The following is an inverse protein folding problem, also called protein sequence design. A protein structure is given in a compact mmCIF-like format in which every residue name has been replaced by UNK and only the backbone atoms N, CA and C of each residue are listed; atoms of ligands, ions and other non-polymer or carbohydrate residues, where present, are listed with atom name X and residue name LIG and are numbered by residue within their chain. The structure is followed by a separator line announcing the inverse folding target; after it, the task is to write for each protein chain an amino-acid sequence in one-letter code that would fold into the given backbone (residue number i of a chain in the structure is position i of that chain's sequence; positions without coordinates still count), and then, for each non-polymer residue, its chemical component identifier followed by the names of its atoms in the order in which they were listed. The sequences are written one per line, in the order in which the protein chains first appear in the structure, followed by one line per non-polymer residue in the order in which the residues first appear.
data_IF_361155948612
#
_entry.id   IF_361155948612
#
_cell.length_a   1.000
_cell.length_b   1.000
_cell.length_c   1.000
_cell.angle_alpha   90.00
_cell.angle_beta   90.00
_cell.angle_gamma   90.00
#
_symmetry.space_group_name_H-M   'P 1'
#
loop_
_entity.id
_entity.type
_entity.pdbx_description
1 polymer ?
#
# COMPACT_ATOMS: atom_id res chain seq x y z
N UNK A 1 -9.69 -20.88 -2.49
CA UNK A 1 -10.98 -20.16 -2.49
C UNK A 1 -12.12 -21.38 -2.78
N UNK A 2 -13.21 -21.24 -2.08
CA UNK A 2 -14.23 -22.75 -2.52
C UNK A 2 -15.28 -22.28 -1.37
N UNK A 3 -16.05 -23.75 -1.33
CA UNK A 3 -17.14 -23.66 -0.29
C UNK A 3 -17.34 -24.51 1.20
N UNK A 4 -17.62 -23.64 2.22
CA UNK A 4 -17.65 -24.39 3.15
C UNK A 4 -18.85 -24.85 3.52
N UNK A 5 -19.26 -26.23 3.19
CA UNK A 5 -20.50 -26.65 3.40
C UNK A 5 -21.13 -27.49 4.86
N UNK A 6 -22.41 -26.76 5.00
CA UNK A 6 -22.63 -27.74 6.37
C UNK A 6 -22.66 -29.59 6.65
N UNK A 7 -23.04 -29.82 7.81
CA UNK A 7 -22.43 -31.40 8.15
C UNK A 7 -24.06 -31.89 7.51
N UNK A 8 -25.10 -31.92 6.59
CA UNK A 8 -25.71 -32.42 5.93
C UNK A 8 -24.74 -32.71 4.35
N UNK A 9 -23.86 -32.60 4.29
CA UNK A 9 -22.67 -32.54 2.83
C UNK A 9 -22.14 -33.51 3.19
N UNK A 10 -22.37 -34.56 2.23
CA UNK A 10 -21.12 -35.41 1.50
C UNK A 10 -20.49 -34.66 1.11
N UNK A 11 -19.02 -34.36 1.67
CA UNK A 11 -17.77 -33.92 1.37
C UNK A 11 -16.86 -34.23 0.53
N UNK A 12 -16.88 -36.09 0.02
CA UNK A 12 -15.92 -36.72 -0.54
C UNK A 12 -16.45 -35.92 -1.88
N UNK A 13 -15.65 -35.23 -2.22
CA UNK A 13 -15.50 -34.59 -3.54
C UNK A 13 -13.74 -35.07 -4.29
N UNK A 14 -14.44 -35.66 -5.35
CA UNK A 14 -13.48 -35.96 -6.25
C UNK A 14 -12.47 -34.74 -6.85
N UNK A 15 -11.71 -35.24 -7.52
CA UNK A 15 -10.05 -33.87 -7.39
C UNK A 15 -10.89 -33.08 -8.56
N UNK A 16 -10.77 -31.67 -8.70
CA UNK A 16 -11.14 -31.00 -10.04
C UNK A 16 -10.16 -31.65 -11.01
N UNK A 17 -11.14 -31.33 -12.01
CA UNK A 17 -11.12 -32.07 -13.23
C UNK A 17 -10.99 -30.67 -14.41
N UNK A 18 -10.41 -30.03 -15.33
CA UNK A 18 -10.18 -29.17 -16.27
C UNK A 18 -11.63 -29.73 -17.02
N UNK A 19 -12.77 -28.76 -17.13
CA UNK A 19 -13.98 -29.61 -17.85
C UNK A 19 -13.74 -28.55 -19.48
N UNK A 20 -13.71 -27.21 -19.54
CA UNK A 20 -12.71 -26.43 -20.77
C UNK A 20 -12.29 -25.39 -20.59
N UNK A 21 -11.74 -24.97 -21.80
CA UNK A 21 -10.67 -24.31 -21.79
C UNK A 21 -11.17 -23.57 -22.97
N UNK A 22 -11.35 -22.30 -22.68
CA UNK A 22 -11.41 -21.37 -23.80
C UNK A 22 -10.68 -19.99 -23.92
N UNK A 23 -10.07 -19.84 -25.10
CA UNK A 23 -8.73 -18.72 -25.30
C UNK A 23 -9.39 -17.92 -26.48
N UNK A 24 -9.06 -16.61 -26.44
CA UNK A 24 -9.93 -15.30 -27.34
C UNK A 24 -8.39 -14.31 -27.08
N UNK A 25 -8.67 -13.24 -28.00
CA UNK A 25 -7.74 -12.29 -27.80
C UNK A 25 -7.61 -11.74 -26.65
N UNK A 26 -8.82 -11.62 -26.05
CA UNK A 26 -9.22 -10.64 -24.57
C UNK A 26 -9.08 -11.26 -23.19
N UNK A 27 -9.71 -12.39 -23.63
CA UNK A 27 -9.47 -13.14 -22.53
C UNK A 27 -9.68 -14.67 -22.30
N UNK A 28 -8.78 -15.36 -21.64
CA UNK A 28 -8.57 -16.61 -21.19
C UNK A 28 -8.94 -17.09 -20.07
N UNK A 29 -9.89 -18.39 -20.54
CA UNK A 29 -10.95 -18.70 -19.21
C UNK A 29 -10.59 -20.35 -18.67
N UNK A 30 -10.55 -20.72 -17.88
CA UNK A 30 -10.40 -22.05 -17.31
C UNK A 30 -11.82 -22.71 -16.62
N UNK A 31 -12.18 -23.79 -17.12
CA UNK A 31 -13.48 -24.22 -16.29
C UNK A 31 -13.36 -25.09 -15.19
N UNK A 32 -13.08 -25.41 -14.29
CA UNK A 32 -12.94 -26.76 -13.59
C UNK A 32 -14.10 -27.42 -12.68
N UNK A 33 -14.21 -28.76 -12.73
CA UNK A 33 -15.34 -29.16 -11.88
C UNK A 33 -14.97 -30.37 -11.39
N UNK A 34 -15.61 -30.59 -10.19
CA UNK A 34 -15.31 -31.56 -9.07
C UNK A 34 -17.07 -31.63 -8.79
N UNK A 35 -16.99 -32.85 -8.46
CA UNK A 35 -18.70 -33.53 -8.23
C UNK A 35 -18.46 -34.50 -6.86
N UNK A 36 -19.37 -34.57 -6.70
CA UNK A 36 -20.04 -35.47 -5.13
C UNK A 36 -21.48 -35.94 -5.58
N UNK A 37 -21.65 -37.00 -4.43
CA UNK A 37 -22.99 -37.45 -5.24
C UNK A 37 -24.09 -36.72 -4.65
N UNK A 38 -24.16 -35.11 -3.50
CA UNK A 38 -24.59 -34.45 -2.93
C UNK A 38 -24.45 -32.81 -4.49
N UNK A 39 -23.70 -32.64 -4.53
CA UNK A 39 -23.15 -31.63 -5.19
C UNK A 39 -22.41 -31.30 -5.90
N UNK A 40 -22.54 -30.67 -6.92
CA UNK A 40 -21.19 -30.35 -8.27
C UNK A 40 -20.99 -28.71 -8.43
N UNK A 41 -19.47 -28.47 -8.18
CA UNK A 41 -18.72 -27.79 -8.20
C UNK A 41 -18.14 -27.20 -9.09
N UNK A 42 -18.43 -26.17 -9.72
CA UNK A 42 -17.54 -25.38 -11.60
C UNK A 42 -16.94 -24.48 -10.88
N UNK A 43 -15.63 -24.04 -10.90
CA UNK A 43 -14.83 -22.85 -10.70
C UNK A 43 -14.34 -22.47 -12.19
N UNK A 44 -14.51 -21.08 -12.59
CA UNK A 44 -14.23 -20.49 -13.56
C UNK A 44 -13.06 -19.41 -13.51
N UNK A 45 -12.18 -19.76 -13.91
CA UNK A 45 -10.82 -18.61 -13.60
C UNK A 45 -10.88 -18.04 -14.78
N UNK A 46 -11.30 -16.36 -14.46
CA UNK A 46 -10.77 -15.90 -15.88
C UNK A 46 -9.70 -14.87 -16.20
N UNK A 47 -8.77 -14.49 -17.22
CA UNK A 47 -8.24 -13.44 -17.00
C UNK A 47 -7.56 -12.49 -18.00
N UNK A 48 -7.08 -11.68 -18.31
CA UNK A 48 -6.84 -10.85 -19.19
C UNK A 48 -5.39 -11.09 -19.50
N UNK A 49 -4.63 -11.22 -20.66
CA UNK A 49 -3.20 -11.22 -20.65
C UNK A 49 -2.51 -9.98 -20.54
N UNK A 50 -3.07 -8.46 -20.67
CA UNK A 50 -2.69 -7.85 -20.02
C UNK A 50 -2.72 -6.98 -18.44
N UNK A 51 -3.73 -8.40 -18.27
CA UNK A 51 -3.90 -7.32 -16.88
C UNK A 51 -3.55 -8.05 -15.69
N UNK A 52 -3.38 -7.81 -14.53
CA UNK A 52 -2.83 -8.44 -13.38
C UNK A 52 -4.42 -8.36 -12.15
N UNK A 53 -5.72 -8.68 -13.27
CA UNK A 53 -6.58 -8.89 -12.67
C UNK A 53 -7.16 -10.72 -12.98
N UNK A 54 -7.18 -11.35 -12.34
CA UNK A 54 -8.61 -12.52 -12.23
C UNK A 54 -9.42 -12.43 -11.40
N UNK A 55 -10.48 -13.16 -12.78
CA UNK A 55 -12.32 -13.52 -11.97
C UNK A 55 -12.11 -14.52 -11.57
N UNK A 56 -12.48 -15.19 -10.75
CA UNK A 56 -13.12 -16.54 -10.21
C UNK A 56 -14.48 -16.18 -10.05
N UNK A 57 -14.99 -17.43 -11.04
CA UNK A 57 -16.88 -17.57 -10.30
C UNK A 57 -16.70 -18.80 -10.35
N UNK A 58 -17.33 -18.93 -8.85
CA UNK A 58 -17.74 -20.32 -8.52
C UNK A 58 -19.35 -20.40 -8.33
N UNK A 59 -19.75 -21.71 -9.07
CA UNK A 59 -21.08 -22.05 -9.68
C UNK A 59 -21.00 -23.15 -8.47
N UNK A 60 -22.16 -23.56 -7.92
CA UNK A 60 -22.51 -24.90 -7.27
C UNK A 60 -23.98 -24.95 -7.41
N UNK A 61 -24.03 -25.89 -7.88
CA UNK A 61 -25.30 -26.66 -8.30
C UNK A 61 -25.73 -27.68 -7.26
N UNK A 62 -26.84 -28.10 -6.24
CA UNK A 62 -27.29 -29.12 -5.61
C UNK A 62 -28.14 -30.06 -6.24
N UNK A 63 -27.16 -31.00 -6.11
CA UNK A 63 -27.72 -32.60 -7.01
C UNK A 63 -28.86 -33.30 -5.87
N UNK A 64 -29.19 -32.93 -5.15
CA UNK A 64 -29.67 -33.68 -3.89
C UNK A 64 -31.04 -33.35 -3.56
N UNK A 65 -31.79 -34.39 -2.71
CA UNK A 65 -33.29 -33.35 -2.49
C UNK A 65 -33.23 -32.96 -1.41
N UNK A 66 -32.03 -32.74 -0.61
CA UNK A 66 -32.55 -32.05 0.50
C UNK A 66 -31.84 -30.37 0.19
N UNK A 67 -32.20 -29.56 1.40
CA UNK A 67 -30.94 -28.05 1.35
C UNK A 67 -30.02 -28.03 1.98
N UNK A 68 -28.95 -27.13 0.72
CA UNK A 68 -27.69 -27.41 1.26
C UNK A 68 -27.73 -26.07 2.32
N UNK A 69 -27.09 -25.68 2.87
CA UNK A 69 -26.40 -24.28 3.42
C UNK A 69 -24.98 -24.30 2.98
N UNK A 70 -24.39 -23.38 2.82
CA UNK A 70 -22.80 -23.41 2.06
C UNK A 70 -22.71 -21.87 2.32
N UNK A 71 -21.35 -21.92 2.73
CA UNK A 71 -20.84 -20.54 3.10
C UNK A 71 -19.54 -20.46 1.53
N UNK A 72 -19.32 -19.21 0.95
CA UNK A 72 -17.90 -19.18 0.02
C UNK A 72 -17.40 -18.55 0.79
N UNK A 73 -15.32 -18.91 0.20
CA UNK A 73 -14.48 -18.18 0.99
C UNK A 73 -13.28 -17.72 -0.26
N UNK A 74 -12.79 -16.91 0.13
CA UNK A 74 -11.53 -17.07 -0.48
C UNK A 74 -10.40 -16.70 0.12
N UNK A 75 -8.89 -17.00 0.29
CA UNK A 75 -7.84 -16.70 1.30
C UNK A 75 -6.30 -16.74 0.69
N UNK A 76 -5.67 -15.74 1.26
CA UNK A 76 -4.45 -15.43 0.64
C UNK A 76 -3.72 -16.05 1.82
N UNK A 77 -2.87 -17.01 1.77
CA UNK A 77 -1.78 -17.48 3.06
C UNK A 77 -0.44 -16.91 2.55
N UNK A 78 0.41 -16.40 3.92
CA UNK A 78 1.59 -16.11 3.53
C UNK A 78 2.75 -16.67 4.96
N UNK A 79 3.10 -16.99 4.57
CA UNK A 79 4.65 -17.50 5.91
C UNK A 79 5.25 -15.98 6.14
N UNK A 80 5.49 -16.05 7.43
CA UNK A 80 6.04 -14.51 8.40
C UNK A 80 7.31 -14.41 7.74
N UNK A 81 7.93 -14.66 6.81
CA UNK A 81 9.59 -14.71 6.39
C UNK A 81 9.69 -13.12 6.14
N UNK A 82 10.42 -12.24 6.80
CA UNK A 82 10.90 -11.03 6.45
C UNK A 82 11.82 -11.54 5.38
N UNK A 83 11.90 -10.21 4.42
CA UNK A 83 12.70 -10.76 3.34
C UNK A 83 13.96 -10.58 3.91
N UNK A 84 14.95 -11.51 3.24
CA UNK A 84 16.25 -10.90 3.56
C UNK A 84 17.13 -10.06 3.29
N UNK A 85 17.65 -9.01 4.08
CA UNK A 85 18.38 -8.45 4.05
C UNK A 85 17.65 -7.26 5.06
N UNK A 86 16.32 -6.98 5.69
CA UNK A 86 15.73 -6.32 6.00
C UNK A 86 16.35 -6.01 7.44
N UNK A 87 17.32 -6.76 8.21
CA UNK A 87 17.63 -6.78 9.59
C UNK A 87 19.07 -5.87 9.87
N UNK A 88 19.04 -4.69 10.50
CA UNK A 88 19.86 -4.09 11.10
C UNK A 88 20.50 -2.38 10.30
N UNK A 89 19.93 -2.11 9.11
CA UNK A 89 19.90 -1.03 8.72
C UNK A 89 19.37 0.22 9.16
N UNK A 90 19.17 1.04 10.04
CA UNK A 90 18.99 2.49 10.16
C UNK A 90 18.69 3.37 8.98
N UNK A 91 19.22 3.56 7.84
CA UNK A 91 19.19 3.80 6.95
C UNK A 91 19.30 3.34 5.43
N UNK A 92 19.98 1.89 5.38
CA UNK A 92 20.28 1.14 4.45
C UNK A 92 19.76 0.39 3.65
N UNK A 93 17.97 -0.13 4.02
CA UNK A 93 17.23 -0.85 2.97
C UNK A 93 15.64 -0.01 3.01
N UNK A 94 15.45 0.23 1.63
CA UNK A 94 14.34 1.21 1.67
C UNK A 94 12.92 0.28 2.11
N UNK A 95 13.44 -1.02 1.50
CA UNK A 95 12.03 -1.82 2.44
C UNK A 95 11.39 -1.97 3.60
N UNK A 96 12.40 -1.58 4.58
CA UNK A 96 12.38 -1.29 6.35
C UNK A 96 11.81 -0.14 6.28
N UNK A 97 11.00 0.83 5.35
CA UNK A 97 10.00 2.03 5.51
C UNK A 97 9.11 1.66 4.69
N UNK A 98 8.61 0.62 3.72
CA UNK A 98 7.32 0.03 3.35
C UNK A 98 6.76 -0.94 4.78
N UNK A 99 5.10 -0.75 4.60
CA UNK A 99 4.52 -1.88 5.22
C UNK A 99 4.41 -3.10 4.45
N UNK A 100 4.92 -4.53 5.05
CA UNK A 100 4.61 -5.33 4.69
C UNK A 100 4.14 -6.49 5.84
N UNK A 101 2.48 -6.39 5.26
CA UNK A 101 1.42 -7.62 6.09
C UNK A 101 0.60 -7.22 5.18
N UNK A 102 -0.79 -7.58 6.35
CA UNK A 102 -2.11 -7.63 5.93
C UNK A 102 -2.73 -6.24 5.98
N UNK A 103 -3.37 -6.23 5.30
CA UNK A 103 -4.25 -5.07 5.16
C UNK A 103 -5.73 -5.23 4.65
N UNK A 104 -6.63 -4.51 5.62
CA UNK A 104 -8.11 -4.75 5.14
C UNK A 104 -8.51 -3.43 4.69
N UNK A 105 -9.68 -3.25 4.12
CA UNK A 105 -10.23 -2.21 3.75
C UNK A 105 -11.95 -2.87 3.70
N UNK A 106 -12.83 -1.34 4.44
CA UNK A 106 -13.90 -1.89 5.02
C UNK A 106 -14.34 -0.66 5.09
N UNK A 107 -15.71 -0.88 5.19
CA UNK A 107 -17.00 0.44 5.25
C UNK A 107 -16.49 1.42 6.13
N UNK A 108 -15.93 0.67 7.56
CA UNK A 108 -15.50 1.72 8.75
C UNK A 108 -14.36 1.94 8.47
N UNK A 109 -12.88 1.72 7.94
CA UNK A 109 -11.96 1.83 7.36
C UNK A 109 -11.38 1.53 6.59
N UNK A 110 -11.04 2.29 5.13
CA UNK A 110 -10.90 2.60 3.88
C UNK A 110 -9.71 2.02 3.56
N UNK A 111 -8.17 2.01 4.99
CA UNK A 111 -7.29 1.35 4.63
C UNK A 111 -6.66 1.32 6.19
N UNK A 112 -7.10 -0.10 6.83
CA UNK A 112 -7.08 -0.79 8.22
C UNK A 112 -5.53 -1.72 7.84
N UNK A 113 -4.03 -1.45 8.57
CA UNK A 113 -3.47 -2.13 8.79
C UNK A 113 -2.96 -2.72 9.58
N UNK A 114 -3.19 -4.64 9.77
CA UNK A 114 -2.85 -5.04 11.20
C UNK A 114 -1.76 -5.85 10.99
N UNK A 115 -1.09 -5.31 12.14
CA UNK A 115 0.51 -6.12 12.19
C UNK A 115 0.65 -7.48 12.71
N UNK A 116 1.33 -8.18 11.77
CA UNK A 116 1.57 -9.71 11.86
C UNK A 116 1.18 -10.13 13.13
N UNK A 117 1.97 -9.60 14.55
CA UNK A 117 1.64 -9.35 15.92
C UNK A 117 0.79 -9.69 16.43
N UNK A 118 0.00 -8.64 16.08
CA UNK A 118 -1.33 -8.34 16.17
C UNK A 118 -2.05 -9.61 16.46
N UNK A 119 -1.84 -10.28 14.67
CA UNK A 119 -2.87 -11.43 13.97
C UNK A 119 -1.76 -12.77 14.94
N UNK A 120 -0.92 -12.51 16.17
CA UNK A 120 -0.71 -14.09 16.68
C UNK A 120 -1.57 -13.47 17.87
N UNK A 121 -2.02 -12.62 18.15
CA UNK A 121 -2.65 -12.68 19.81
C UNK A 121 -4.23 -13.31 19.43
N UNK A 122 -4.48 -12.37 18.44
CA UNK A 122 -5.96 -12.09 18.07
C UNK A 122 -6.66 -12.37 16.34
N UNK A 123 -7.92 -13.15 16.46
CA UNK A 123 -8.12 -13.23 15.08
C UNK A 123 -8.58 -11.70 14.32
N UNK A 124 -8.68 -11.06 13.53
CA UNK A 124 -9.19 -10.03 12.99
C UNK A 124 -10.43 -10.71 12.16
N UNK A 125 -12.05 -9.82 12.30
CA UNK A 125 -12.66 -10.21 11.45
C UNK A 125 -13.71 -8.83 11.68
N UNK A 126 -14.36 -8.45 10.54
CA UNK A 126 -15.17 -7.81 10.47
C UNK A 126 -16.01 -7.76 9.20
N UNK A 127 -17.24 -7.32 9.16
CA UNK A 127 -18.16 -7.28 8.38
C UNK A 127 -18.75 -6.18 7.71
N UNK A 128 -18.83 -6.47 6.07
CA UNK A 128 -18.36 -5.33 5.63
C UNK A 128 -19.12 -5.77 3.60
N UNK A 129 -19.84 -4.78 3.78
CA UNK A 129 -20.48 -4.84 2.27
C UNK A 129 -19.38 -4.41 1.17
N UNK A 130 -18.84 -3.61 1.29
CA UNK A 130 -17.80 -3.01 0.36
C UNK A 130 -16.64 -3.10 0.96
N UNK A 131 -14.93 -3.38 0.54
CA UNK A 131 -14.03 -3.36 0.51
C UNK A 131 -13.10 -4.60 0.47
N UNK A 132 -11.96 -4.77 0.54
CA UNK A 132 -10.91 -5.60 -0.38
C UNK A 132 -9.87 -6.23 1.18
N UNK A 133 -8.98 -6.91 0.82
CA UNK A 133 -8.41 -7.37 1.33
C UNK A 133 -6.93 -8.09 1.19
N UNK A 134 -5.84 -7.72 1.17
CA UNK A 134 -4.62 -8.18 0.71
C UNK A 134 -3.78 -8.63 1.47
N UNK A 135 -2.33 -9.08 0.87
CA UNK A 135 -0.90 -8.85 2.06
C UNK A 135 -0.43 -8.07 1.01
N UNK A 136 0.03 -6.70 1.73
CA UNK A 136 1.59 -5.79 0.92
C UNK A 136 2.57 -6.24 1.25
N UNK A 137 3.34 -6.58 -0.40
CA UNK A 137 4.73 -6.33 -0.15
C UNK A 137 5.32 -4.84 -0.78
N UNK A 138 6.51 -4.81 -0.79
CA UNK A 138 7.31 -3.34 -1.22
C UNK A 138 6.70 -2.55 -2.57
N UNK A 139 6.82 -3.80 -3.54
CA UNK A 139 6.21 -2.87 -5.05
C UNK A 139 5.08 -3.73 -5.58
N UNK A 140 4.82 -4.95 -4.74
CA UNK A 140 3.53 -5.58 -5.15
C UNK A 140 2.68 -5.97 -4.38
N UNK A 141 1.28 -6.39 -4.35
CA UNK A 141 0.23 -6.64 -3.45
C UNK A 141 -0.43 -8.13 -4.18
N UNK A 142 -1.15 -8.66 -3.56
CA UNK A 142 -1.69 -9.72 -3.74
C UNK A 142 -2.99 -9.45 -2.95
N UNK A 143 -4.35 -8.98 -3.49
CA UNK A 143 -5.49 -8.81 -2.95
C UNK A 143 -6.80 -9.96 -3.59
N UNK A 144 -8.01 -10.03 -2.18
CA UNK A 144 -8.83 -10.52 -2.61
C UNK A 144 -10.19 -9.26 -2.58
N UNK A 145 -11.02 -9.14 -3.76
CA UNK A 145 -12.05 -7.79 -3.95
C UNK A 145 -13.33 -8.78 -3.89
N UNK A 146 -14.06 -9.12 -3.04
CA UNK A 146 -15.14 -9.80 -2.92
C UNK A 146 -16.16 -9.11 -4.05
N UNK A 147 -17.31 -9.86 -3.95
CA UNK A 147 -19.12 -8.72 -4.59
C UNK A 147 -18.89 -7.59 -3.62
N UNK A 148 -19.34 -6.15 -4.49
CA UNK A 148 -19.50 -5.53 -3.31
C UNK A 148 -20.76 -5.33 -3.58
N UNK A 149 -21.67 -5.84 -3.38
CA UNK A 149 -23.51 -6.39 -3.10
C UNK A 149 -24.10 -6.92 -1.72
N UNK A 150 -23.18 -7.30 -1.10
CA UNK A 150 -23.62 -8.28 -0.74
C UNK A 150 -22.68 -7.95 0.86
N UNK A 151 -23.26 -8.56 1.98
CA UNK A 151 -22.48 -8.23 3.27
C UNK A 151 -21.18 -9.80 3.17
N UNK A 152 -20.00 -9.28 3.07
CA UNK A 152 -18.93 -10.58 3.43
C UNK A 152 -18.30 -10.47 4.92
N UNK A 153 -17.39 -11.31 5.35
CA UNK A 153 -16.76 -11.56 6.61
C UNK A 153 -15.18 -11.00 6.25
N UNK A 154 -14.46 -9.99 6.63
CA UNK A 154 -13.39 -9.53 6.51
C UNK A 154 -12.79 -10.46 7.48
N UNK A 155 -11.78 -12.06 7.04
CA UNK A 155 -10.97 -12.22 8.03
C UNK A 155 -9.34 -12.47 7.97
N UNK A 156 -8.54 -12.36 9.27
CA UNK A 156 -7.30 -12.25 9.07
C UNK A 156 -7.08 -13.07 10.50
N UNK A 157 -5.99 -13.97 10.37
CA UNK A 157 -5.55 -14.97 11.70
C UNK A 157 -4.42 -15.87 11.27
N UNK A 158 -3.19 -16.21 12.21
CA UNK A 158 -2.40 -16.76 12.22
C UNK A 158 -2.52 -18.63 12.02
N UNK A 159 -2.49 -19.32 11.34
CA UNK A 159 -2.43 -20.75 12.09
C UNK A 159 -1.43 -21.47 12.67
N UNK A 160 -2.03 -21.51 13.67
CA UNK A 160 -1.23 -22.09 14.79
C UNK A 160 -0.45 -23.79 14.40
N UNK A 161 -1.22 -24.55 13.12
CA UNK A 161 -0.86 -25.39 13.04
C UNK A 161 0.79 -25.56 11.67
N UNK A 162 0.62 -24.44 11.01
CA UNK A 162 1.60 -24.62 9.82
C UNK A 162 2.31 -23.10 10.18
N UNK A 163 1.97 -22.41 11.22
CA UNK A 163 2.71 -21.05 11.26
C UNK A 163 2.12 -19.77 10.36
N UNK A 164 1.62 -19.88 9.08
CA UNK A 164 1.37 -19.19 8.36
C UNK A 164 -0.18 -18.14 8.49
N UNK A 165 0.46 -17.00 8.30
CA UNK A 165 -0.37 -15.84 8.18
C UNK A 165 -1.70 -16.04 7.12
N UNK A 166 -2.82 -15.83 7.02
CA UNK A 166 -4.02 -15.68 6.26
C UNK A 166 -5.17 -14.55 6.47
N UNK A 167 -4.92 -14.10 5.18
CA UNK A 167 -6.45 -13.31 5.17
C UNK A 167 -7.57 -13.55 4.45
N UNK A 168 -8.75 -13.43 4.07
CA UNK A 168 -9.32 -13.64 3.75
C UNK A 168 -10.91 -12.84 3.52
N UNK A 169 -11.95 -13.39 2.65
CA UNK A 169 -13.25 -12.93 2.94
C UNK A 169 -14.09 -14.18 3.07
N UNK A 170 -15.64 -13.95 3.45
CA UNK A 170 -16.13 -15.57 3.84
C UNK A 170 -17.61 -14.67 3.61
N UNK A 171 -18.21 -14.95 2.45
CA UNK A 171 -19.44 -14.73 2.22
C UNK A 171 -20.56 -15.35 3.56
N UNK A 172 -21.76 -14.39 3.14
CA UNK A 172 -22.90 -15.14 3.94
C UNK A 172 -23.39 -16.10 3.83
N UNK A 173 -24.02 -17.00 5.02
CA UNK A 173 -24.26 -18.49 4.65
C UNK A 173 -25.45 -18.43 3.71
N UNK A 174 -25.60 -18.90 2.72
CA UNK A 174 -26.70 -19.55 1.37
C UNK A 174 -27.58 -20.38 1.70
N UNK A 175 -28.34 -20.55 1.26
CA UNK A 175 -29.26 -22.11 1.39
C UNK A 175 -29.97 -22.10 0.14
N UNK A 176 -28.98 -23.45 -0.51
CA UNK A 176 -29.33 -23.76 -1.91
C UNK A 176 -30.86 -24.72 -1.98
N UNK A 177 -31.83 -24.81 -2.37
CA UNK A 177 -32.58 -25.70 -2.33
C UNK A 177 -32.41 -26.59 -3.20
N UNK A 178 -33.25 -27.64 -3.54
CA UNK A 178 -32.62 -29.21 -3.99
C UNK A 178 -32.86 -28.84 -5.23
N UNK A 179 -32.03 -29.21 -5.76
CA UNK A 179 -31.48 -29.12 -7.86
C UNK A 179 -31.26 -27.86 -8.30
N UNK A 180 -31.11 -26.69 -6.92
CA UNK A 180 -30.62 -24.80 -7.51
C UNK A 180 -29.21 -25.00 -7.85
N UNK A 181 -29.02 -23.95 -8.68
CA UNK A 181 -27.82 -23.56 -8.93
C UNK A 181 -27.74 -21.84 -7.98
N UNK A 182 -26.46 -21.63 -7.46
CA UNK A 182 -25.99 -20.72 -7.28
C UNK A 182 -24.67 -20.49 -7.76
N UNK A 183 -23.92 -18.83 -7.33
CA UNK A 183 -22.68 -18.48 -7.70
C UNK A 183 -22.50 -17.51 -7.08
N UNK A 184 -20.80 -17.36 -6.74
CA UNK A 184 -20.51 -16.40 -6.23
C UNK A 184 -18.98 -16.07 -7.00
N UNK A 185 -18.98 -14.78 -7.23
CA UNK A 185 -18.04 -14.15 -7.90
C UNK A 185 -16.92 -13.36 -6.95
N UNK A 186 -15.60 -13.05 -7.16
CA UNK A 186 -14.14 -12.51 -6.73
C UNK A 186 -13.50 -12.26 -7.76
N UNK A 187 -12.82 -10.93 -7.69
CA UNK A 187 -11.49 -10.22 -7.67
C UNK A 187 -10.52 -10.66 -7.32
N UNK A 188 -9.57 -11.03 -8.17
CA UNK A 188 -8.27 -11.60 -7.46
C UNK A 188 -7.44 -10.22 -7.89
N UNK A 189 -6.48 -9.33 -7.17
CA UNK A 189 -5.50 -8.64 -8.30
C UNK A 189 -3.77 -9.58 -7.97
N UNK A 190 -2.90 -9.28 -8.39
CA UNK A 190 -1.89 -10.55 -8.49
C UNK A 190 -1.15 -8.90 -9.63
N UNK A 191 -0.23 -8.24 -8.55
CA UNK A 191 1.05 -7.46 -9.69
C UNK A 191 1.39 -6.21 -9.03
N UNK A 192 2.23 -5.58 -9.57
CA UNK A 192 2.56 -4.37 -8.93
C UNK A 192 1.58 -2.99 -8.33
N UNK A 193 1.96 -2.56 -7.23
CA UNK A 193 1.59 -1.43 -7.42
C UNK A 193 1.39 -0.07 -8.21
N UNK A 194 1.01 -0.31 -8.92
CA UNK A 194 0.96 0.75 -10.31
C UNK A 194 -0.36 1.41 -9.79
N UNK A 195 -0.31 2.49 -9.33
CA UNK A 195 -2.14 3.14 -9.20
C UNK A 195 -3.24 3.24 -10.09
N UNK A 196 -2.57 3.25 -10.96
CA UNK A 196 -3.67 3.25 -12.10
C UNK A 196 -4.41 1.83 -12.53
N UNK A 197 -3.34 1.07 -12.35
CA UNK A 197 -4.00 -0.04 -12.31
C UNK A 197 -4.67 -0.45 -11.28
N UNK A 198 -4.56 -0.13 -10.17
CA UNK A 198 -4.92 -0.30 -8.79
C UNK A 198 -6.67 -0.05 -8.94
N UNK A 199 -6.35 1.42 -9.25
CA UNK A 199 -8.13 2.20 -9.76
C UNK A 199 -8.87 1.40 -10.63
N UNK A 200 -8.57 0.23 -11.54
CA UNK A 200 -9.07 0.05 -12.62
C UNK A 200 -9.34 -1.14 -12.05
N UNK A 201 -9.09 -1.91 -10.75
CA UNK A 201 -9.41 -3.00 -9.83
C UNK A 201 -10.82 -2.51 -8.47
N UNK A 202 -10.80 -1.33 -8.02
CA UNK A 202 -11.59 -1.40 -6.86
C UNK A 202 -11.17 0.75 -6.63
N UNK A 203 -12.21 1.31 -6.35
CA UNK A 203 -11.72 2.69 -6.29
C UNK A 203 -10.81 2.95 -5.25
N UNK A 204 -10.75 2.06 -4.12
CA UNK A 204 -9.81 2.05 -2.47
C UNK A 204 -8.80 2.00 -2.96
N UNK A 205 -8.48 0.64 -3.66
CA UNK A 205 -7.33 0.08 -4.07
C UNK A 205 -5.69 0.36 -3.90
N UNK A 206 -5.81 1.64 -4.68
CA UNK A 206 -4.94 2.64 -4.44
C UNK A 206 -4.54 3.17 -3.47
N UNK A 207 -5.26 2.90 -1.89
CA UNK A 207 -4.45 3.08 -1.30
C UNK A 207 -3.43 2.02 -0.49
N UNK A 208 -3.76 1.15 -0.83
CA UNK A 208 -2.46 0.09 -0.86
C UNK A 208 -0.77 0.74 -1.23
N UNK A 209 -0.98 1.45 -2.39
CA UNK A 209 0.09 2.62 -2.15
C UNK A 209 0.82 3.63 -1.34
N UNK A 210 1.29 3.01 -0.13
CA UNK A 210 1.53 3.44 1.15
C UNK A 210 2.71 4.12 1.33
N UNK A 211 2.72 5.40 1.60
CA UNK A 211 3.55 6.98 1.33
C UNK A 211 3.72 6.86 2.85
N UNK A 212 3.35 6.31 4.03
CA UNK A 212 3.66 6.11 5.62
C UNK A 212 2.70 7.35 6.21
N UNK A 213 3.06 8.20 7.24
CA UNK A 213 2.52 9.17 8.16
C UNK A 213 2.48 9.97 7.14
N UNK A 214 3.34 10.32 6.16
CA UNK A 214 3.26 11.95 5.21
C UNK A 214 2.42 11.15 3.57
N UNK A 215 1.65 10.71 3.94
CA UNK A 215 0.73 9.93 3.28
C UNK A 215 0.22 11.14 2.04
N UNK A 216 -0.31 12.27 3.19
CA UNK A 216 -1.11 13.91 2.87
C UNK A 216 -0.17 15.09 2.25
N UNK A 217 1.40 14.46 2.01
CA UNK A 217 2.14 15.50 1.32
C UNK A 217 2.28 14.12 0.03
N UNK A 218 2.66 12.94 0.18
CA UNK A 218 3.10 12.17 -0.68
C UNK A 218 2.42 12.02 -1.84
N UNK A 219 0.90 11.99 -1.22
CA UNK A 219 0.24 11.78 -2.73
C UNK A 219 -0.14 12.84 -3.27
N UNK A 220 -0.30 14.25 -3.11
CA UNK A 220 -0.12 15.32 -4.05
C UNK A 220 1.04 15.40 -5.03
N UNK A 221 2.85 14.77 -4.01
CA UNK A 221 4.04 14.99 -4.97
C UNK A 221 3.79 13.91 -6.16
N UNK A 222 3.27 12.79 -5.50
CA UNK A 222 3.40 11.41 -7.04
C UNK A 222 1.85 12.00 -8.12
N UNK A 223 1.15 12.38 -7.37
CA UNK A 223 -0.14 13.09 -8.26
C UNK A 223 0.84 14.35 -9.58
N UNK A 224 1.75 15.65 -8.90
CA UNK A 224 2.33 16.12 -9.91
C UNK A 224 3.27 15.56 -10.49
N UNK A 225 3.93 14.29 -10.02
CA UNK A 225 5.19 13.72 -11.02
C UNK A 225 4.65 12.97 -12.07
N UNK A 226 3.52 12.58 -11.88
CA UNK A 226 2.48 11.65 -12.85
C UNK A 226 1.87 12.92 -13.92
N UNK A 227 1.08 14.14 -13.74
CA UNK A 227 0.91 15.03 -14.41
C UNK A 227 2.37 15.81 -15.11
N UNK A 228 3.47 15.72 -14.59
CA UNK A 228 5.09 16.02 -15.59
C UNK A 228 4.92 15.24 -16.43
N UNK A 229 5.27 13.90 -15.62
CA UNK A 229 5.40 12.43 -16.46
C UNK A 229 4.55 12.46 -17.85
N UNK A 230 2.94 12.82 -17.76
CA UNK A 230 2.12 12.84 -19.18
C UNK A 230 2.13 14.07 -19.87
N UNK A 231 2.91 15.09 -19.34
CA UNK A 231 3.69 16.01 -20.56
C UNK A 231 5.25 15.77 -20.99
N UNK A 232 5.91 14.54 -20.58
CA UNK A 232 7.21 14.72 -20.70
C UNK A 232 7.54 13.35 -21.65
N UNK A 233 6.75 12.56 -20.87
CA UNK A 233 7.04 11.43 -21.21
C UNK A 233 8.16 10.00 -20.61
N UNK A 234 8.54 10.80 -19.20
CA UNK A 234 9.71 10.57 -19.06
C UNK A 234 9.93 10.65 -17.14
N UNK A 235 9.66 10.12 -16.40
CA UNK A 235 10.14 9.86 -14.93
C UNK A 235 11.06 10.64 -14.45
N UNK A 236 12.52 10.79 -15.20
CA UNK A 236 13.49 11.60 -14.56
C UNK A 236 13.41 13.26 -14.70
N UNK A 237 12.60 13.45 -15.86
CA UNK A 237 12.46 14.69 -16.37
C UNK A 237 11.04 15.34 -15.28
N UNK A 238 10.31 14.25 -15.18
CA UNK A 238 9.25 14.68 -13.88
C UNK A 238 9.51 14.57 -12.60
N UNK A 239 10.57 14.09 -12.22
CA UNK A 239 11.31 14.21 -10.84
C UNK A 239 11.88 15.54 -11.08
N UNK A 240 12.64 16.16 -11.77
CA UNK A 240 13.25 17.40 -11.97
C UNK A 240 12.36 18.74 -11.62
N UNK A 241 11.08 18.46 -13.00
CA UNK A 241 10.40 19.32 -12.54
C UNK A 241 9.42 19.05 -11.71
N UNK A 242 8.99 18.31 -10.36
CA UNK A 242 8.59 18.73 -9.64
C UNK A 242 9.17 19.32 -8.49
N UNK A 243 10.32 18.80 -8.27
CA UNK A 243 11.50 19.27 -7.40
C UNK A 243 11.79 20.70 -8.04
N UNK A 244 11.93 21.17 -8.90
CA UNK A 244 11.95 22.52 -9.15
C UNK A 244 10.68 23.23 -8.55
N UNK A 245 9.32 22.71 -9.14
CA UNK A 245 8.52 23.47 -8.28
C UNK A 245 8.04 23.74 -7.01
N UNK A 246 8.58 22.65 -6.11
CA UNK A 246 8.39 22.32 -4.56
C UNK A 246 9.51 23.50 -4.42
N UNK A 247 10.63 23.85 -4.94
CA UNK A 247 11.59 25.04 -4.62
C UNK A 247 11.09 26.47 -4.86
N UNK A 248 9.95 26.72 -5.99
CA UNK A 248 9.57 27.78 -6.04
C UNK A 248 8.43 27.82 -5.48
N UNK A 249 7.45 27.00 -5.05
CA UNK A 249 6.77 26.87 -3.77
C UNK A 249 7.57 27.51 -2.67
N UNK A 250 8.65 26.78 -1.84
CA UNK A 250 8.90 27.15 -0.96
C UNK A 250 10.17 28.36 -0.93
N UNK A 251 10.24 28.96 -1.96
CA UNK A 251 11.30 30.11 -2.12
C UNK A 251 11.01 31.10 -1.27
N UNK A 252 9.84 31.38 -1.38
CA UNK A 252 9.89 32.75 -0.11
C UNK A 252 10.29 32.79 1.08
N UNK A 253 9.90 31.19 1.41
CA UNK A 253 10.58 30.94 3.13
C UNK A 253 12.22 30.83 2.98
N UNK A 254 12.59 30.05 1.89
CA UNK A 254 14.05 30.17 2.18
C UNK A 254 14.76 31.58 1.55
N UNK A 255 13.85 32.62 0.98
CA UNK A 255 14.70 34.17 0.57
C UNK A 255 14.61 34.63 2.41
N UNK A 256 13.69 34.45 2.73
CA UNK A 256 13.68 35.35 4.60
C UNK A 256 14.77 34.64 5.05
N UNK A 257 15.46 33.21 4.93
CA UNK A 257 16.03 32.46 5.77
C UNK A 257 17.72 33.28 5.05
N UNK A 258 17.46 33.01 3.66
CA UNK A 258 19.15 33.87 3.52
C UNK A 258 18.88 35.10 3.62
N UNK A 259 18.10 36.05 4.01
CA UNK A 259 18.56 37.01 3.97
C UNK A 259 18.72 36.97 6.06
N UNK A 260 17.95 36.30 6.27
CA UNK A 260 18.56 36.36 7.78
C UNK A 260 19.72 35.56 8.14
N UNK A 261 20.46 34.74 7.30
CA UNK A 261 21.92 34.22 7.21
C UNK A 261 22.62 35.29 6.80
N UNK A 262 22.42 36.16 6.08
CA UNK A 262 23.36 37.15 5.33
C UNK A 262 23.56 38.01 6.71
N UNK A 263 22.42 38.78 7.01
CA UNK A 263 22.46 39.29 8.27
C UNK A 263 23.35 38.85 9.39
N UNK A 264 23.45 37.47 10.14
CA UNK A 264 24.13 37.19 10.51
C UNK A 264 25.46 36.65 10.63
N UNK A 265 26.26 36.61 9.52
CA UNK A 265 27.37 36.78 8.94
C UNK A 265 28.03 38.07 9.26
N UNK A 266 27.16 39.42 9.01
CA UNK A 266 27.59 41.02 9.04
C UNK A 266 27.91 40.68 10.95
N UNK A 267 27.04 39.87 11.77
CA UNK A 267 27.40 40.37 13.57
C UNK A 267 29.10 39.51 13.77
N UNK A 268 28.93 38.49 12.80
CA UNK A 268 30.21 37.31 13.54
C UNK A 268 31.31 37.98 14.04
N UNK A 269 32.08 38.90 13.03
CA UNK A 269 33.04 39.32 14.01
C UNK A 269 32.77 40.18 15.71
N UNK A 270 31.50 40.45 15.80
CA UNK A 270 30.76 41.49 17.23
C UNK A 270 30.81 40.08 18.19
N UNK A 271 30.15 38.90 17.46
CA UNK A 271 29.94 37.75 18.77
C UNK A 271 31.46 37.28 18.59
N UNK A 272 32.17 37.28 18.03
CA UNK A 272 33.59 36.63 18.52
C UNK A 272 34.18 38.00 20.12
N UNK A 273 34.24 38.82 19.41
CA UNK A 273 34.70 39.64 20.43
C UNK A 273 33.92 39.57 21.46
N UNK A 274 32.73 39.79 21.72
CA UNK A 274 31.67 39.23 23.04
C UNK A 274 32.28 37.82 23.45
N UNK A 275 32.56 36.73 22.88
CA UNK A 275 33.29 35.39 23.58
C UNK A 275 34.43 35.69 24.13
N UNK A 276 35.49 36.59 23.74
CA UNK A 276 36.44 37.25 24.27
C UNK A 276 36.52 38.01 25.30
N UNK A 277 35.32 38.72 25.18
CA UNK A 277 34.93 39.22 26.60
C UNK A 277 34.68 38.43 27.73
N UNK A 278 33.71 37.60 27.81
CA UNK A 278 32.98 37.15 28.44
C UNK A 278 33.27 35.39 28.65
N UNK A 279 34.78 35.49 28.43
CA UNK A 279 35.41 33.95 28.07
C UNK A 279 35.53 33.05 29.26
N UNK A 280 34.91 33.69 30.56
CA UNK A 280 34.85 33.12 31.69
C UNK A 280 33.39 32.86 32.30
N UNK A 281 32.63 33.74 31.52
CA UNK A 281 31.14 33.43 32.14
C UNK A 281 30.21 33.32 31.00
N UNK A 282 29.81 32.11 31.12
CA UNK A 282 28.16 31.37 30.30
C UNK A 282 27.36 32.22 30.28
N UNK A 283 26.63 32.73 31.36
CA UNK A 283 25.43 33.50 31.96
C UNK A 283 25.97 35.24 30.92
N UNK A 284 26.70 35.33 31.76
CA UNK A 284 27.03 36.54 30.75
C UNK A 284 27.22 36.97 29.31
N UNK A 285 28.04 35.83 28.74
CA UNK A 285 27.55 35.51 27.50
C UNK A 285 26.50 35.55 26.64
N UNK A 286 25.41 34.93 27.35
CA UNK A 286 24.76 34.01 26.61
C UNK A 286 23.51 35.76 26.61
N UNK A 287 23.65 36.24 27.43
CA UNK A 287 22.93 37.49 27.76
C UNK A 287 23.76 38.82 27.06
N UNK A 288 24.78 38.98 27.16
CA UNK A 288 25.37 39.43 25.84
C UNK A 288 24.58 39.20 23.96
N UNK A 289 25.06 38.04 23.81
CA UNK A 289 24.47 37.50 22.61
C UNK A 289 23.31 37.67 22.19
N UNK A 290 22.10 37.57 23.42
CA UNK A 290 20.97 37.93 22.97
C UNK A 290 20.50 38.91 23.26
N UNK A 291 20.97 40.07 23.47
CA UNK A 291 21.26 41.93 23.37
C UNK A 291 21.95 41.93 21.98
N UNK A 292 22.74 41.67 22.04
CA UNK A 292 23.15 41.72 20.20
C UNK A 292 22.26 41.51 19.10
N UNK A 293 21.57 40.11 19.60
CA UNK A 293 20.35 40.05 18.23
C UNK A 293 19.18 40.67 18.45
N UNK A 294 19.07 41.18 19.71
CA UNK A 294 18.23 42.26 19.34
C UNK A 294 18.37 43.25 19.21
N UNK A 295 19.23 43.89 19.27
CA UNK A 295 19.63 45.06 18.76
C UNK A 295 20.16 45.09 17.36
N UNK A 296 20.33 44.68 16.80
CA UNK A 296 20.67 44.06 15.52
C UNK A 296 19.30 43.53 14.68
N UNK A 297 18.18 43.22 15.66
CA UNK A 297 17.49 42.72 14.69
C UNK A 297 17.49 41.21 14.14
N UNK A 298 18.48 40.86 14.30
CA UNK A 298 18.65 39.32 13.76
C UNK A 298 17.87 37.91 14.81
N UNK A 299 17.43 37.31 13.99
CA UNK A 299 16.62 36.35 14.76
C UNK A 299 17.65 34.89 14.33
N UNK A 300 18.30 34.27 15.03
CA UNK A 300 19.20 32.88 14.72
C UNK A 300 18.51 31.90 14.42
N UNK A 301 17.12 31.60 14.80
CA UNK A 301 16.21 30.61 14.59
C UNK A 301 15.40 30.80 13.11
N UNK A 302 15.24 31.73 13.08
CA UNK A 302 15.02 32.35 11.58
C UNK A 302 15.86 31.52 10.34
N UNK A 303 17.27 31.47 9.94
CA UNK A 303 18.14 31.18 9.77
C UNK A 303 18.20 29.48 9.16
N UNK A 304 17.36 28.38 10.54
CA UNK A 304 17.53 26.97 10.28
C UNK A 304 16.04 26.66 9.85
N UNK A 305 15.02 27.48 10.29
CA UNK A 305 13.84 27.02 10.14
C UNK A 305 13.45 26.75 8.44
N UNK A 306 14.02 27.17 7.55
CA UNK A 306 13.33 26.74 6.61
C UNK A 306 13.58 25.26 6.19
N UNK A 307 14.72 25.21 6.52
CA UNK A 307 15.68 23.54 6.61
C UNK A 307 14.29 22.48 7.33
N UNK A 308 14.43 23.03 8.88
CA UNK A 308 13.64 22.26 10.06
C UNK A 308 12.00 22.27 8.91
N UNK A 309 11.55 23.17 8.26
CA UNK A 309 10.09 23.13 7.86
C UNK A 309 10.46 22.53 5.86
N UNK A 310 11.07 22.49 5.77
CA UNK A 310 11.42 21.66 4.25
C UNK A 310 11.32 19.76 4.32
N UNK A 311 12.10 19.45 5.97
CA UNK A 311 12.53 18.16 6.24
C UNK A 311 10.74 17.17 5.91
N UNK A 312 9.94 17.85 6.07
CA UNK A 312 8.80 16.75 6.23
C UNK A 312 8.50 16.56 4.51
N UNK A 313 8.81 17.73 3.90
CA UNK A 313 8.74 17.49 2.25
C UNK A 313 9.85 16.54 1.83
N UNK A 314 11.31 16.32 2.43
CA UNK A 314 11.99 15.85 1.29
C UNK A 314 11.69 14.61 2.09
N UNK A 315 11.35 13.90 3.27
CA UNK A 315 10.83 13.03 3.67
C UNK A 315 10.21 11.94 2.64
N UNK A 316 9.00 13.02 2.50
CA UNK A 316 7.93 12.47 2.32
C UNK A 316 7.78 12.19 0.54
N UNK A 317 9.19 13.14 -0.35
CA UNK A 317 9.60 12.73 -1.54
C UNK A 317 10.13 11.63 -1.63
N UNK A 318 10.86 11.46 -0.40
CA UNK A 318 11.77 10.05 -0.82
C UNK A 318 10.58 9.21 -0.57
N UNK A 319 10.05 8.88 -0.19
CA UNK A 319 8.93 7.93 0.39
C UNK A 319 8.12 7.89 -1.37
N UNK A 320 7.97 8.57 -1.47
CA UNK A 320 7.08 8.40 -2.78
C UNK A 320 8.31 7.80 -4.11
N UNK A 321 9.32 8.26 -3.63
CA UNK A 321 10.51 8.12 -5.09
C UNK A 321 10.95 6.58 -4.39
N UNK A 322 10.94 6.10 -3.44
CA UNK A 322 10.92 4.42 -3.26
C UNK A 322 10.37 3.72 -3.42
N UNK A 323 8.65 3.76 -2.81
CA UNK A 323 7.58 3.22 -2.75
C UNK A 323 6.91 3.33 -4.15
N UNK A 324 7.07 4.35 -5.43
CA UNK A 324 6.99 4.14 -6.70
C UNK A 324 7.17 3.05 -7.66
N UNK A 325 6.65 2.04 -7.98
CA UNK A 325 7.20 1.14 -8.70
C UNK A 325 7.09 1.28 -9.95
N UNK A 326 6.57 2.03 -10.99
CA UNK A 326 6.77 2.98 -11.82
C UNK A 326 8.32 3.46 -12.23
N UNK A 327 8.92 4.47 -11.39
CA UNK A 327 10.34 4.95 -11.35
C UNK A 327 11.40 3.62 -11.33
N UNK A 328 10.95 2.34 -10.87
CA UNK A 328 11.70 0.92 -11.67
C UNK A 328 12.56 0.68 -12.40
N UNK A 329 13.34 0.65 -13.50
CA UNK A 329 13.90 0.59 -14.37
C UNK A 329 13.54 1.57 -15.50
N UNK A 330 13.00 2.95 -14.99
CA UNK A 330 12.68 4.23 -15.34
C UNK A 330 13.73 4.64 -16.49
N UNK A 331 14.03 4.74 -17.62
CA UNK A 331 14.90 5.33 -18.59
C UNK A 331 15.12 6.70 -18.20
N UNK A 332 16.47 7.27 -17.56
CA UNK A 332 16.52 8.15 -17.70
C UNK A 332 18.20 8.72 -18.55
N UNK A 333 18.05 9.54 -19.62
CA UNK A 333 19.48 9.77 -20.23
C UNK A 333 20.14 8.76 -20.36
N UNK A 334 21.74 8.24 -20.23
CA UNK A 334 22.53 6.96 -20.43
C UNK A 334 22.42 6.54 -19.41
N UNK A 335 21.88 7.14 -18.00
CA UNK A 335 22.07 6.41 -16.94
C UNK A 335 21.72 5.26 -16.80
N UNK A 336 20.98 4.44 -17.62
CA UNK A 336 20.04 3.23 -17.07
C UNK A 336 20.22 2.41 -18.43
N UNK A 337 20.52 2.37 -19.12
CA UNK A 337 20.96 1.68 -20.47
C UNK A 337 21.94 0.60 -20.25
N UNK A 338 22.48 0.60 -18.82
CA UNK A 338 23.43 -0.33 -19.14
C UNK A 338 23.87 -0.80 -17.28
N UNK A 339 22.30 -0.49 -16.47
CA UNK A 339 22.18 -1.41 -15.20
C UNK A 339 21.03 -2.45 -15.96
#
# INVERSE_FOLDING_TARGET
SGFVFGNNVNQDFSSFKIEDIKRSSDTNSYTFVRESASVKESKIISFQPENYFVEVKHIIRNLSSEVINSSSYSKIERNSLKPPGTEGAFFGDPANFAYLGPVFSTESDNYQKVNLGELEENDFKENSIKGWTAFLEHYFLTAIIPDQENINVFVGKKNKTNEKFSVGVVGRPIKIQPFEETSFSYSLYFGPKVQSELSKANQDLPLAVDYGFLYWIGQPMFLAMQFFYDMVGNWGWAIVLVTLLIKVILWPLSYVSYKSMGKMRQIQPQLKDLQERHSGDRQAMSQAMMKLYKDEKVNPALGCLPMLLQMPFFLAFYWVLIGTVELRYAPFMLSLIHI
#
